data_IF_782080634848
#
_entry.id   IF_782080634848
#
_cell.length_a   1.000
_cell.length_b   1.000
_cell.length_c   1.000
_cell.angle_alpha   90.00
_cell.angle_beta   90.00
_cell.angle_gamma   90.00
#
_symmetry.space_group_name_H-M   'P 1'
#
loop_
_entity.id
_entity.type
_entity.pdbx_description
1 polymer ?
#
# COMPACT_ATOMS: atom_id res chain seq x y z
N UNK A 1 -8.69 36.46 20.14
CA UNK A 1 -9.98 36.30 19.95
C UNK A 1 -10.92 37.18 19.17
N UNK A 2 -11.10 36.75 18.08
CA UNK A 2 -11.70 37.28 16.86
C UNK A 2 -11.19 38.02 15.81
N UNK A 3 -11.53 38.36 14.69
CA UNK A 3 -12.81 37.44 13.67
C UNK A 3 -12.01 37.97 12.41
N UNK A 4 -11.83 37.44 10.98
CA UNK A 4 -12.41 37.54 9.94
C UNK A 4 -12.25 36.56 8.93
N UNK A 5 -13.16 35.98 8.15
CA UNK A 5 -14.35 36.10 7.27
C UNK A 5 -13.50 37.11 6.16
N UNK A 6 -12.99 36.08 5.24
CA UNK A 6 -13.13 36.53 3.69
C UNK A 6 -12.30 35.05 2.96
N UNK A 7 -13.35 34.93 1.92
CA UNK A 7 -14.37 34.71 1.20
C UNK A 7 -14.43 33.47 0.43
N UNK A 8 -16.12 33.03 0.26
CA UNK A 8 -16.52 32.03 -0.38
C UNK A 8 -16.80 32.28 -2.29
N UNK A 9 -15.36 32.95 -2.87
CA UNK A 9 -15.55 33.42 -3.93
C UNK A 9 -14.76 32.81 -5.10
N UNK A 10 -14.01 31.77 -4.44
CA UNK A 10 -12.83 30.89 -5.07
C UNK A 10 -13.33 29.50 -5.74
N UNK A 11 -14.20 29.14 -4.63
CA UNK A 11 -14.37 27.77 -4.65
C UNK A 11 -15.45 27.56 -5.66
N UNK A 12 -15.92 28.48 -6.35
CA UNK A 12 -17.10 28.19 -7.47
C UNK A 12 -16.34 28.68 -8.48
N UNK A 13 -14.85 28.84 -8.82
CA UNK A 13 -14.38 29.24 -10.42
C UNK A 13 -13.42 27.55 -10.95
N UNK A 14 -13.41 26.65 -9.42
CA UNK A 14 -12.33 25.96 -9.64
C UNK A 14 -13.24 24.68 -10.05
N UNK A 15 -14.98 25.03 -9.77
CA UNK A 15 -15.75 23.25 -10.38
C UNK A 15 -15.97 23.92 -11.74
N UNK A 16 -15.95 24.69 -13.08
CA UNK A 16 -15.97 24.83 -13.81
C UNK A 16 -15.13 24.40 -14.70
N UNK A 17 -13.73 24.27 -14.69
CA UNK A 17 -12.93 23.86 -15.10
C UNK A 17 -12.64 22.33 -15.63
N UNK A 18 -12.78 21.65 -14.82
CA UNK A 18 -12.79 20.11 -14.85
C UNK A 18 -13.86 19.29 -15.09
N UNK A 19 -15.14 19.98 -15.58
CA UNK A 19 -16.10 19.02 -16.02
C UNK A 19 -16.12 18.67 -17.71
N UNK A 20 -15.02 19.18 -18.27
CA UNK A 20 -15.16 19.23 -19.78
C UNK A 20 -14.42 17.87 -20.91
N UNK A 21 -13.81 16.94 -19.71
CA UNK A 21 -12.62 16.21 -20.66
C UNK A 21 -13.67 14.47 -20.28
N UNK A 22 -15.03 14.18 -19.79
CA UNK A 22 -15.15 13.24 -19.85
C UNK A 22 -16.39 12.80 -20.32
N UNK A 23 -16.52 12.67 -21.30
CA UNK A 23 -17.74 12.11 -22.38
C UNK A 23 -17.01 11.41 -23.51
N UNK A 24 -16.70 10.20 -23.48
CA UNK A 24 -17.18 9.62 -25.00
C UNK A 24 -17.07 8.04 -24.54
N UNK A 25 -18.17 7.00 -25.05
CA UNK A 25 -17.82 5.76 -24.35
C UNK A 25 -17.42 5.29 -26.08
N UNK A 26 -16.85 4.66 -26.17
CA UNK A 26 -16.10 3.28 -26.83
C UNK A 26 -17.09 2.23 -26.84
N UNK A 27 -17.84 1.85 -27.85
CA UNK A 27 -18.68 1.06 -28.07
C UNK A 27 -17.81 -0.14 -28.99
N UNK A 28 -17.46 -1.31 -28.47
CA UNK A 28 -17.46 -2.31 -28.95
C UNK A 28 -17.76 -3.82 -28.69
N UNK A 29 -18.95 -3.59 -29.92
CA UNK A 29 -19.27 -5.30 -30.07
C UNK A 29 -18.61 -6.78 -29.68
N UNK A 30 -19.26 -7.62 -29.09
CA UNK A 30 -18.75 -8.66 -29.42
C UNK A 30 -20.08 -9.55 -29.86
N UNK A 31 -19.87 -10.31 -30.54
CA UNK A 31 -20.91 -11.07 -31.10
C UNK A 31 -21.49 -12.08 -30.21
N UNK A 32 -22.94 -12.91 -30.09
CA UNK A 32 -23.74 -13.56 -29.91
C UNK A 32 -23.71 -14.55 -30.79
N UNK A 33 -22.90 -16.07 -30.45
CA UNK A 33 -23.28 -17.13 -31.37
C UNK A 33 -24.32 -17.68 -30.34
N UNK A 34 -25.36 -18.09 -31.56
CA UNK A 34 -26.29 -19.05 -30.62
C UNK A 34 -26.11 -20.50 -31.05
N UNK A 35 -26.47 -21.07 -30.49
CA UNK A 35 -26.18 -22.61 -30.18
C UNK A 35 -27.61 -23.06 -29.85
N UNK A 36 -28.26 -23.55 -30.90
CA UNK A 36 -29.73 -24.66 -30.53
C UNK A 36 -29.52 -25.76 -29.75
N UNK A 37 -30.70 -26.24 -28.97
CA UNK A 37 -31.02 -27.35 -28.58
C UNK A 37 -32.41 -27.24 -27.95
N UNK A 38 -33.21 -28.27 -28.85
CA UNK A 38 -34.84 -28.36 -28.22
C UNK A 38 -35.00 -29.38 -27.71
N UNK A 39 -36.13 -29.88 -27.09
CA UNK A 39 -37.12 -30.20 -26.49
C UNK A 39 -37.21 -31.90 -26.00
N UNK A 40 -37.32 -32.47 -25.02
CA UNK A 40 -37.69 -33.73 -24.49
C UNK A 40 -37.71 -34.37 -23.15
N UNK A 41 -39.16 -34.45 -22.58
CA UNK A 41 -40.11 -35.63 -21.94
C UNK A 41 -39.72 -35.90 -20.64
N UNK A 42 -40.59 -35.44 -19.98
CA UNK A 42 -41.13 -35.65 -18.91
C UNK A 42 -40.87 -37.04 -18.11
N UNK A 43 -40.75 -36.77 -16.81
CA UNK A 43 -41.84 -37.78 -15.66
C UNK A 43 -40.85 -39.19 -15.31
N UNK A 44 -40.64 -39.16 -13.87
CA UNK A 44 -40.24 -39.94 -12.60
C UNK A 44 -40.32 -39.59 -10.98
N UNK A 45 -42.07 -39.75 -10.38
CA UNK A 45 -41.41 -39.19 -9.04
C UNK A 45 -40.87 -40.44 -8.03
N UNK A 46 -40.18 -39.87 -7.53
CA UNK A 46 -39.57 -40.76 -6.09
C UNK A 46 -39.89 -39.68 -5.19
N UNK A 47 -40.63 -38.88 -3.94
CA UNK A 47 -40.71 -38.72 -2.87
C UNK A 47 -39.51 -39.51 -2.26
N UNK A 48 -38.85 -38.96 -1.28
CA UNK A 48 -38.83 -39.25 0.28
C UNK A 48 -37.99 -37.63 0.58
N UNK A 49 -38.51 -37.81 2.19
CA UNK A 49 -38.10 -36.34 2.84
C UNK A 49 -36.69 -36.35 2.98
N UNK A 50 -36.72 -34.85 2.99
CA UNK A 50 -35.47 -34.62 3.68
C UNK A 50 -35.82 -33.17 4.57
N UNK A 51 -35.84 -32.39 4.98
CA UNK A 51 -36.26 -30.67 5.50
C UNK A 51 -34.82 -30.25 6.44
N UNK A 52 -34.44 -29.52 4.78
CA UNK A 52 -32.93 -29.15 4.96
C UNK A 52 -32.96 -28.02 4.09
N UNK A 53 -33.57 -26.71 4.59
CA UNK A 53 -33.29 -25.28 4.20
C UNK A 53 -32.29 -24.61 3.93
N UNK A 54 -31.48 -25.29 2.72
CA UNK A 54 -30.60 -24.75 1.88
C UNK A 54 -30.74 -23.25 1.59
N UNK A 55 -30.52 -22.40 2.73
CA UNK A 55 -30.62 -20.66 1.98
C UNK A 55 -29.27 -20.54 1.91
N UNK A 56 -28.90 -20.13 0.40
CA UNK A 56 -27.67 -19.75 -0.08
C UNK A 56 -27.12 -18.37 1.09
N UNK A 57 -25.95 -19.18 1.72
CA UNK A 57 -25.34 -18.36 2.68
C UNK A 57 -25.68 -16.97 3.10
N UNK A 58 -26.29 -16.35 3.70
CA UNK A 58 -26.92 -15.12 4.07
C UNK A 58 -25.71 -14.16 3.96
N UNK A 59 -25.92 -13.34 2.81
CA UNK A 59 -24.50 -11.41 3.17
C UNK A 59 -24.48 -11.33 4.14
N UNK A 60 -25.25 -11.57 5.12
CA UNK A 60 -25.45 -10.70 6.36
C UNK A 60 -24.12 -11.01 7.60
N UNK A 61 -23.94 -12.09 6.86
CA UNK A 61 -22.56 -12.49 8.02
C UNK A 61 -21.40 -11.58 7.50
N UNK A 62 -20.94 -11.12 6.55
CA UNK A 62 -20.14 -10.19 6.09
C UNK A 62 -20.14 -8.61 6.81
N UNK A 63 -21.37 -8.46 6.56
CA UNK A 63 -21.79 -6.83 7.05
C UNK A 63 -21.97 -6.92 8.59
N UNK A 64 -21.69 -7.68 9.37
CA UNK A 64 -22.23 -8.09 10.99
C UNK A 64 -20.50 -7.74 11.30
N UNK A 65 -19.54 -8.65 10.61
CA UNK A 65 -17.77 -8.50 10.71
C UNK A 65 -17.12 -7.53 10.11
N UNK A 66 -17.90 -7.01 9.39
CA UNK A 66 -16.64 -6.02 8.24
C UNK A 66 -17.85 -4.59 8.28
N UNK A 67 -19.00 -4.03 9.25
CA UNK A 67 -19.85 -3.23 8.73
C UNK A 67 -20.43 -3.53 7.65
N UNK A 68 -21.84 -2.43 7.28
CA UNK A 68 -22.76 -2.60 6.18
C UNK A 68 -21.70 -1.82 4.93
N UNK A 69 -22.68 -1.94 3.80
CA UNK A 69 -22.33 -0.74 2.59
C UNK A 69 -22.83 0.29 3.14
N UNK A 70 -22.19 1.63 2.62
CA UNK A 70 -22.62 2.96 3.15
C UNK A 70 -23.69 3.11 2.89
N UNK A 71 -24.59 3.84 3.43
CA UNK A 71 -26.14 4.44 3.01
C UNK A 71 -26.07 5.76 1.78
N UNK A 72 -24.77 6.22 2.51
CA UNK A 72 -24.47 7.72 1.72
C UNK A 72 -23.53 7.33 0.71
N UNK A 73 -24.45 7.40 -0.40
CA UNK A 73 -23.72 7.33 -1.60
C UNK A 73 -22.54 8.19 -2.04
N UNK A 74 -22.20 9.45 -1.51
CA UNK A 74 -20.91 10.02 -1.13
C UNK A 74 -20.58 10.61 0.15
N UNK A 75 -20.45 9.31 0.66
CA UNK A 75 -19.77 9.36 2.12
C UNK A 75 -18.27 9.88 1.99
N UNK A 76 -17.61 9.03 0.96
CA UNK A 76 -16.15 9.21 0.19
C UNK A 76 -16.22 9.77 -0.78
N UNK A 77 -16.95 10.70 -1.45
CA UNK A 77 -16.74 11.13 -2.64
C UNK A 77 -15.66 12.20 -2.24
N UNK A 78 -14.61 12.89 -3.82
CA UNK A 78 -13.50 13.40 -3.17
C UNK A 78 -11.84 12.87 -3.10
N UNK A 79 -12.64 11.75 -2.39
CA UNK A 79 -11.35 10.97 -1.93
C UNK A 79 -11.18 9.74 -2.84
N UNK A 80 -9.77 9.39 -2.95
CA UNK A 80 -8.91 8.40 -3.63
C UNK A 80 -8.26 7.22 -2.47
N UNK A 81 -8.67 6.20 -3.39
CA UNK A 81 -7.94 5.15 -2.47
C UNK A 81 -6.88 4.07 -3.02
N UNK A 82 -5.86 3.94 -2.41
CA UNK A 82 -5.16 2.40 -2.90
C UNK A 82 -5.59 1.31 -1.69
N UNK A 83 -5.59 -0.02 -2.17
CA UNK A 83 -5.83 -1.12 -1.22
C UNK A 83 -4.47 -1.85 -1.23
N UNK A 84 -4.07 -2.28 -0.01
CA UNK A 84 -2.99 -3.19 -0.01
C UNK A 84 -3.59 -4.26 1.27
N UNK A 85 -2.28 -5.23 1.23
CA UNK A 85 -2.93 -6.41 2.12
C UNK A 85 -1.47 -6.78 2.90
N UNK A 86 -1.02 -7.22 4.05
CA UNK A 86 0.23 -7.39 4.67
C UNK A 86 0.26 -9.02 4.11
N UNK A 87 1.44 -9.57 4.04
CA UNK A 87 1.72 -10.54 3.84
C UNK A 87 1.68 -11.83 5.11
N UNK A 88 2.02 -13.05 5.01
CA UNK A 88 2.14 -13.76 6.20
C UNK A 88 3.57 -13.61 6.59
N UNK A 89 4.71 -13.00 6.09
CA UNK A 89 5.68 -12.66 6.95
C UNK A 89 5.76 -11.11 7.36
N UNK A 90 5.08 -10.28 7.32
CA UNK A 90 4.70 -8.87 7.19
C UNK A 90 3.74 -9.41 8.67
N UNK A 91 2.95 -10.14 8.61
CA UNK A 91 2.37 -10.54 9.76
C UNK A 91 2.92 -11.05 10.85
N UNK A 92 3.72 -11.72 10.71
CA UNK A 92 4.97 -12.88 11.72
C UNK A 92 6.04 -11.76 12.14
N UNK A 93 6.32 -11.08 11.25
CA UNK A 93 7.41 -9.99 11.81
C UNK A 93 6.71 -8.89 12.89
N UNK A 94 5.30 -8.26 12.56
CA UNK A 94 4.87 -7.41 13.37
C UNK A 94 4.27 -7.96 14.49
N UNK A 95 3.76 -9.50 14.91
CA UNK A 95 3.96 -9.79 15.90
C UNK A 95 4.96 -9.86 17.13
N UNK A 96 6.31 -10.12 16.33
CA UNK A 96 7.64 -9.89 17.12
C UNK A 96 7.21 -8.37 17.53
N UNK A 97 7.33 -7.78 16.71
CA UNK A 97 8.10 -6.33 16.85
C UNK A 97 7.09 -5.72 18.20
N UNK A 98 5.83 -6.14 18.28
CA UNK A 98 4.69 -5.83 19.28
C UNK A 98 5.32 -6.50 20.41
N UNK A 99 5.75 -6.94 20.51
CA UNK A 99 5.99 -7.82 21.50
C UNK A 99 5.67 -9.07 22.49
N UNK A 100 6.06 -10.24 22.73
CA UNK A 100 4.65 -11.52 23.43
C UNK A 100 3.93 -10.32 24.23
N UNK A 101 3.14 -9.54 24.20
CA UNK A 101 2.10 -8.84 24.70
C UNK A 101 0.89 -10.18 24.53
N UNK A 102 1.50 -11.21 25.63
CA UNK A 102 -0.26 -12.24 25.48
C UNK A 102 -1.19 -11.56 25.75
N UNK A 103 -2.20 -11.32 25.20
CA UNK A 103 -3.51 -12.01 25.29
C UNK A 103 -4.17 -11.13 26.61
N UNK A 104 -4.03 -10.07 27.55
CA UNK A 104 -4.56 -9.46 28.57
C UNK A 104 -5.49 -7.89 28.60
N UNK A 105 -5.97 -7.64 27.30
CA UNK A 105 -6.66 -6.63 26.94
C UNK A 105 -7.72 -6.98 25.89
N UNK A 106 -8.21 -8.02 26.40
CA UNK A 106 -9.17 -8.98 25.07
C UNK A 106 -11.03 -8.41 25.51
N UNK A 107 -11.31 -7.15 26.43
CA UNK A 107 -12.37 -7.06 26.91
C UNK A 107 -12.98 -6.27 26.44
N UNK A 108 -12.68 -5.28 25.35
CA UNK A 108 -13.21 -4.21 24.57
C UNK A 108 -13.56 -4.10 23.25
N UNK A 109 -12.91 -5.39 22.69
CA UNK A 109 -12.17 -5.49 21.09
C UNK A 109 -13.98 -5.86 20.53
N UNK A 110 -14.19 -5.15 19.25
CA UNK A 110 -15.48 -5.47 18.63
C UNK A 110 -14.97 -6.29 17.73
N UNK A 111 -15.41 -7.29 17.54
CA UNK A 111 -15.09 -8.90 17.28
C UNK A 111 -14.69 -8.86 15.78
N UNK A 112 -14.24 -8.30 14.98
CA UNK A 112 -14.26 -7.91 13.80
C UNK A 112 -13.50 -9.05 12.86
N UNK A 113 -14.16 -9.16 12.00
CA UNK A 113 -13.66 -10.24 10.75
C UNK A 113 -12.19 -9.85 10.00
N UNK A 114 -11.58 -10.90 9.88
CA UNK A 114 -10.08 -10.88 8.93
C UNK A 114 -10.59 -9.43 8.07
N UNK A 115 -9.36 -9.01 7.73
CA UNK A 115 -9.12 -7.72 6.47
C UNK A 115 -9.72 -8.54 5.22
N UNK A 116 -10.73 -8.51 4.76
CA UNK A 116 -11.68 -8.49 3.57
C UNK A 116 -11.20 -7.53 2.52
N UNK A 117 -10.40 -7.50 1.41
CA UNK A 117 -9.55 -6.35 0.82
C UNK A 117 -10.91 -6.01 -0.50
N UNK A 118 -11.45 -7.51 -1.55
CA UNK A 118 -12.30 -6.74 -2.11
C UNK A 118 -13.97 -6.26 -1.71
N UNK A 119 -14.09 -6.67 -0.15
CA UNK A 119 -15.61 -5.80 0.47
C UNK A 119 -15.27 -4.79 0.92
N UNK A 120 -13.95 -4.54 1.04
CA UNK A 120 -13.36 -2.84 1.72
C UNK A 120 -13.74 -2.18 0.23
N UNK A 121 -13.13 -2.84 -1.02
CA UNK A 121 -13.20 -1.72 -1.75
C UNK A 121 -14.54 -1.76 -2.69
N UNK A 122 -15.75 -2.75 -2.07
CA UNK A 122 -17.19 -2.11 -2.27
C UNK A 122 -17.42 -1.27 -1.73
N UNK A 123 -17.52 -1.15 -0.13
CA UNK A 123 -17.85 -0.42 0.53
C UNK A 123 -16.90 1.07 -0.04
N UNK A 124 -16.10 1.74 -0.59
CA UNK A 124 -15.53 2.92 -0.51
C UNK A 124 -16.35 3.02 -1.79
N UNK A 125 -16.15 2.47 -3.54
CA UNK A 125 -16.98 2.26 -4.37
C UNK A 125 -18.44 2.87 -3.81
N UNK A 126 -19.03 1.86 -3.26
CA UNK A 126 -20.44 2.31 -2.69
C UNK A 126 -20.73 3.68 -2.16
N UNK A 127 -19.71 4.41 -1.73
CA UNK A 127 -19.76 5.53 -1.03
C UNK A 127 -19.30 6.80 -2.20
N UNK A 128 -18.80 6.42 -2.98
CA UNK A 128 -18.35 7.37 -3.91
C UNK A 128 -17.04 7.23 -3.76
N UNK A 129 -15.71 6.75 -3.30
CA UNK A 129 -14.63 6.74 -3.30
C UNK A 129 -14.04 6.31 -4.49
N UNK A 130 -12.95 6.87 -5.01
CA UNK A 130 -12.12 6.44 -6.25
C UNK A 130 -11.10 5.60 -5.95
N UNK A 131 -11.17 4.49 -6.61
CA UNK A 131 -10.14 3.49 -6.62
C UNK A 131 -9.36 3.60 -7.31
N UNK A 132 -7.94 3.48 -7.10
CA UNK A 132 -6.32 3.60 -7.42
C UNK A 132 -6.02 2.36 -7.77
N UNK A 133 -6.02 1.82 -8.82
CA UNK A 133 -5.23 -0.12 -8.65
C UNK A 133 -3.96 0.22 -8.69
N UNK A 134 -3.04 1.36 -9.02
CA UNK A 134 -1.15 1.52 -8.08
C UNK A 134 -1.30 2.90 -7.45
N UNK A 135 -0.14 3.09 -7.59
CA UNK A 135 0.45 4.50 -6.80
C UNK A 135 0.51 5.59 -8.56
N UNK A 136 -0.26 6.22 -8.09
CA UNK A 136 -0.51 7.33 -9.04
C UNK A 136 -0.40 9.27 -8.56
N UNK A 137 0.74 9.79 -8.64
CA UNK A 137 0.82 11.10 -7.97
C UNK A 137 0.02 12.27 -8.42
N UNK A 138 -0.49 11.93 -9.59
CA UNK A 138 -1.08 12.96 -10.45
C UNK A 138 -2.58 13.06 -10.22
N UNK A 139 -3.52 11.74 -9.90
CA UNK A 139 -4.41 11.50 -9.56
C UNK A 139 -4.05 11.64 -7.37
N UNK A 140 -3.27 11.59 -7.28
CA UNK A 140 -2.91 11.56 -5.67
C UNK A 140 -3.40 13.49 -5.57
N UNK A 141 -2.31 13.80 -5.91
CA UNK A 141 -2.78 15.42 -6.16
C UNK A 141 -4.09 16.47 -6.75
N UNK A 142 -4.57 15.57 -7.40
CA UNK A 142 -6.11 15.77 -8.05
C UNK A 142 -7.26 15.24 -7.14
N UNK A 143 -6.95 14.26 -6.16
CA UNK A 143 -7.82 14.36 -5.38
C UNK A 143 -8.17 15.43 -4.40
N UNK A 144 -9.25 15.39 -3.46
CA UNK A 144 -9.26 16.17 -2.40
C UNK A 144 -8.32 15.49 -0.91
N UNK A 145 -8.65 14.28 -0.51
CA UNK A 145 -7.69 13.23 -0.06
C UNK A 145 -7.41 12.03 -0.61
N UNK A 146 -5.94 11.43 -0.46
CA UNK A 146 -5.59 10.35 -0.38
C UNK A 146 -5.29 9.57 0.19
N UNK A 147 -5.35 8.18 0.36
CA UNK A 147 -5.60 7.56 1.91
C UNK A 147 -4.73 5.97 1.22
N UNK A 148 -3.64 5.22 1.66
CA UNK A 148 -3.93 3.98 1.33
C UNK A 148 -4.79 3.09 2.69
N UNK A 149 -5.31 1.89 2.37
CA UNK A 149 -6.05 1.30 3.17
C UNK A 149 -5.51 -0.36 3.30
N UNK A 150 -4.86 -0.56 4.59
CA UNK A 150 -4.96 -2.05 4.59
C UNK A 150 -5.14 -2.29 6.29
N UNK A 151 -4.77 -3.93 6.09
CA UNK A 151 -4.81 -4.83 7.45
C UNK A 151 -4.03 -4.05 8.67
N UNK A 152 -2.83 -4.29 8.54
CA UNK A 152 -1.25 -3.79 9.21
C UNK A 152 -0.05 -3.32 8.45
N UNK A 153 0.60 -2.47 8.98
CA UNK A 153 1.80 -1.59 8.49
C UNK A 153 2.52 -2.89 7.68
N UNK A 154 3.05 -3.01 6.29
CA UNK A 154 3.89 -4.17 5.35
C UNK A 154 4.46 -3.14 4.47
N UNK A 155 5.03 -4.41 3.91
CA UNK A 155 6.35 -3.75 3.17
C UNK A 155 5.99 -4.00 1.56
N UNK A 156 4.69 -3.73 1.41
CA UNK A 156 4.52 -3.55 -0.04
C UNK A 156 5.01 -2.65 -1.07
N UNK A 157 4.94 -2.67 -2.07
CA UNK A 157 5.44 -1.85 -2.95
C UNK A 157 4.30 -0.23 -2.82
N UNK A 158 3.08 -0.71 -3.07
CA UNK A 158 2.11 0.44 -2.41
C UNK A 158 1.91 1.10 -1.03
N UNK A 159 2.58 0.47 -0.11
CA UNK A 159 2.75 0.84 1.13
C UNK A 159 4.26 1.76 1.33
N UNK A 160 5.24 1.34 0.79
CA UNK A 160 6.23 2.03 0.96
C UNK A 160 6.51 3.18 0.17
N UNK A 161 5.47 3.12 -1.71
CA UNK A 161 5.16 4.36 -2.21
C UNK A 161 4.25 5.48 -1.06
N UNK A 162 3.49 5.32 -0.58
CA UNK A 162 2.35 5.90 -0.04
C UNK A 162 3.54 6.81 1.13
N UNK A 163 4.45 5.72 1.78
CA UNK A 163 4.78 6.46 2.90
C UNK A 163 6.04 7.43 2.59
N UNK A 164 6.78 7.75 1.11
CA UNK A 164 7.58 8.41 0.54
C UNK A 164 7.05 9.36 0.19
N UNK A 165 5.53 9.14 -0.51
CA UNK A 165 4.95 10.55 -1.20
C UNK A 165 3.99 11.19 0.15
N UNK A 166 4.51 10.81 1.57
CA UNK A 166 3.12 11.31 2.58
C UNK A 166 2.17 11.00 2.14
N UNK A 167 1.74 9.92 1.65
CA UNK A 167 0.10 9.62 1.44
C UNK A 167 0.09 8.84 3.08
N UNK A 168 -1.52 9.06 3.91
CA UNK A 168 -1.38 8.57 5.10
C UNK A 168 -1.92 6.72 4.91
N UNK A 169 -1.49 5.96 5.35
CA UNK A 169 -1.34 4.79 5.75
C UNK A 169 -2.82 4.21 6.87
N UNK A 170 -3.91 4.19 6.18
CA UNK A 170 -5.07 3.85 7.28
C UNK A 170 -5.49 2.38 7.56
N UNK A 171 -5.73 2.22 8.90
CA UNK A 171 -6.71 0.90 9.47
C UNK A 171 -7.91 0.71 8.28
N UNK A 172 -8.43 -0.66 7.69
CA UNK A 172 -9.69 -1.16 7.20
C UNK A 172 -10.36 -0.88 8.04
N UNK A 173 -10.55 -0.84 9.23
CA UNK A 173 -11.11 -0.71 10.27
C UNK A 173 -11.84 1.40 10.31
N UNK A 174 -11.22 1.84 9.99
CA UNK A 174 -11.84 3.51 9.75
C UNK A 174 -13.12 3.24 8.43
N UNK A 175 -13.25 2.64 7.16
CA UNK A 175 -13.99 2.21 6.21
C UNK A 175 -14.82 1.54 7.38
N UNK A 176 -15.08 0.31 7.51
CA UNK A 176 -16.11 -0.17 8.57
C UNK A 176 -16.53 1.11 9.42
N UNK A 177 -16.13 2.10 10.17
CA UNK A 177 -16.26 2.60 11.22
C UNK A 177 -17.31 3.57 10.45
N UNK A 178 -16.40 4.47 9.76
CA UNK A 178 -17.38 5.13 8.86
C UNK A 178 -18.55 4.70 8.17
N UNK A 179 -18.57 3.35 7.47
CA UNK A 179 -20.17 2.90 6.95
C UNK A 179 -21.01 2.32 7.95
N UNK A 180 -20.75 2.04 8.95
CA UNK A 180 -21.63 1.53 10.12
C UNK A 180 -22.04 3.22 10.73
N UNK A 181 -21.18 4.11 11.37
CA UNK A 181 -21.78 5.40 11.60
C UNK A 181 -22.39 6.13 10.67
N UNK A 182 -21.93 5.58 9.41
CA UNK A 182 -22.74 6.55 7.99
C UNK A 182 -22.16 7.95 7.81
N UNK A 183 -21.02 8.43 8.69
CA UNK A 183 -20.32 9.45 8.63
C UNK A 183 -18.90 9.60 7.85
N UNK A 184 -18.26 10.19 7.29
CA UNK A 184 -16.78 10.43 7.67
C UNK A 184 -16.23 10.68 8.66
N UNK A 185 -15.33 10.06 9.33
CA UNK A 185 -14.45 9.66 10.95
C UNK A 185 -13.32 9.91 10.30
N UNK A 186 -13.02 11.00 11.55
CA UNK A 186 -11.26 11.38 11.56
C UNK A 186 -10.14 10.46 10.68
N UNK A 187 -9.73 10.06 10.25
CA UNK A 187 -8.78 8.73 9.52
C UNK A 187 -7.64 9.63 10.53
N UNK A 188 -6.99 10.13 11.16
CA UNK A 188 -5.85 10.30 11.56
C UNK A 188 -5.63 9.34 13.53
N UNK A 189 -7.21 9.17 13.56
CA UNK A 189 -7.18 7.78 14.51
C UNK A 189 -7.08 6.68 14.48
N UNK A 190 -6.63 6.51 12.97
CA UNK A 190 -6.48 4.92 12.20
C UNK A 190 -5.19 5.04 11.97
N UNK A 191 -4.35 6.13 11.79
CA UNK A 191 -3.15 5.49 11.20
C UNK A 191 -2.63 4.02 11.37
N UNK A 192 -1.98 3.77 10.36
CA UNK A 192 -0.77 2.68 10.65
C UNK A 192 0.44 3.22 10.68
N UNK A 193 1.37 2.10 11.31
CA UNK A 193 2.81 2.76 11.34
C UNK A 193 3.17 2.70 10.10
N UNK A 194 4.51 3.25 10.28
CA UNK A 194 5.58 3.23 9.21
C UNK A 194 5.91 1.82 8.93
N UNK A 195 6.39 1.07 10.29
CA UNK A 195 6.73 -0.05 9.66
C UNK A 195 7.82 -0.14 11.34
N UNK A 196 8.49 -1.35 11.12
CA UNK A 196 9.06 -2.03 12.18
C UNK A 196 10.74 -0.91 11.39
N UNK A 197 10.71 -0.23 12.41
CA UNK A 197 12.35 0.60 12.12
C UNK A 197 13.82 -0.46 12.62
N UNK A 198 15.17 0.03 12.27
CA UNK A 198 15.98 -0.84 12.60
C UNK A 198 16.04 -1.62 14.01
N UNK A 199 15.51 -0.86 15.24
CA UNK A 199 15.84 -1.55 16.44
C UNK A 199 14.96 -2.60 16.88
N UNK A 200 14.17 -3.04 15.56
CA UNK A 200 12.96 -3.94 15.66
C UNK A 200 11.56 -2.72 16.86
N UNK A 201 12.00 -1.56 16.71
CA UNK A 201 10.47 -0.69 17.38
C UNK A 201 9.37 -0.30 16.56
N UNK A 202 8.42 -0.33 16.80
CA UNK A 202 7.72 0.44 15.59
C UNK A 202 7.59 1.81 15.49
N UNK A 203 7.81 2.46 14.40
CA UNK A 203 7.79 4.09 13.96
C UNK A 203 6.46 4.41 13.58
N UNK A 204 6.23 5.40 14.10
CA UNK A 204 4.78 5.73 13.90
C UNK A 204 4.61 6.66 12.50
N UNK A 205 3.79 6.77 11.90
CA UNK A 205 3.14 7.34 10.63
C UNK A 205 3.52 9.12 10.83
N UNK A 206 4.91 9.48 10.29
CA UNK A 206 4.87 10.38 10.09
C UNK A 206 4.91 11.01 8.48
N UNK A 207 4.45 12.47 8.47
CA UNK A 207 4.30 13.40 7.08
C UNK A 207 5.24 13.31 6.66
N UNK A 208 5.13 13.92 4.67
CA UNK A 208 6.72 13.47 3.76
C UNK A 208 7.56 14.44 4.61
N UNK A 209 8.37 12.87 4.62
CA UNK A 209 10.01 13.35 4.78
C UNK A 209 10.89 13.48 3.24
N UNK A 210 12.14 13.60 3.38
CA UNK A 210 13.34 13.89 2.42
C UNK A 210 14.26 12.88 2.83
N UNK A 211 14.04 11.70 3.08
CA UNK A 211 15.59 11.12 3.40
C UNK A 211 16.39 10.93 2.59
N UNK A 212 16.23 11.51 1.40
CA UNK A 212 17.15 10.97 0.02
C UNK A 212 18.00 12.38 -0.16
N UNK A 213 17.57 13.87 0.18
CA UNK A 213 17.81 14.66 -0.23
C UNK A 213 18.98 15.83 -0.44
N UNK A 214 19.00 15.86 -1.84
CA UNK A 214 20.01 15.97 -2.72
C UNK A 214 21.33 14.84 -3.02
N UNK A 215 20.76 14.10 -2.91
CA UNK A 215 21.68 12.75 -3.40
C UNK A 215 21.63 12.27 -4.71
N UNK A 216 22.44 11.55 -5.07
CA UNK A 216 22.55 11.10 -6.47
C UNK A 216 22.63 9.46 -6.39
N UNK A 217 21.52 9.02 -6.97
CA UNK A 217 21.35 7.60 -7.11
C UNK A 217 21.91 6.69 -7.88
N UNK A 218 22.97 5.55 -7.89
CA UNK A 218 23.10 4.44 -9.01
C UNK A 218 22.47 3.41 -8.61
N UNK A 219 21.69 2.84 -9.26
CA UNK A 219 20.75 1.59 -8.77
C UNK A 219 21.52 0.23 -9.96
N UNK A 220 21.86 -0.34 -9.44
CA UNK A 220 22.50 -1.64 -9.87
C UNK A 220 21.48 -2.89 -9.75
N UNK A 221 20.97 -3.15 -10.92
CA UNK A 221 20.26 -4.60 -10.56
C UNK A 221 20.01 -4.94 -11.82
N UNK A 222 19.71 -6.53 -11.91
CA UNK A 222 19.68 -6.92 -12.89
C UNK A 222 18.50 -6.89 -13.44
N UNK A 223 17.52 -6.85 -12.94
CA UNK A 223 16.15 -6.55 -13.30
C UNK A 223 15.40 -5.17 -13.31
N UNK A 224 14.71 -4.45 -14.29
CA UNK A 224 14.72 -3.09 -14.04
C UNK A 224 13.08 -3.29 -13.23
N UNK A 225 13.49 -2.52 -11.80
CA UNK A 225 12.96 -2.52 -10.76
C UNK A 225 12.45 -1.14 -10.64
N UNK A 226 11.34 -0.19 -10.96
CA UNK A 226 11.00 1.02 -10.49
C UNK A 226 10.67 1.20 -9.20
N UNK A 227 10.53 0.39 -8.17
CA UNK A 227 10.03 0.85 -7.13
C UNK A 227 11.57 1.55 -6.49
N UNK A 228 12.52 1.23 -6.33
CA UNK A 228 13.69 1.55 -5.66
C UNK A 228 13.82 3.73 -6.17
N UNK A 229 14.01 3.36 -8.11
CA UNK A 229 13.90 4.54 -8.30
C UNK A 229 12.63 5.27 -8.02
N UNK A 230 11.68 4.99 -7.79
CA UNK A 230 10.63 5.67 -7.13
C UNK A 230 10.56 6.31 -6.02
N UNK A 231 10.86 5.43 -4.71
CA UNK A 231 11.48 5.63 -3.75
C UNK A 231 12.37 6.63 -3.43
N UNK A 232 13.28 6.23 -3.65
CA UNK A 232 14.68 7.24 -4.31
C UNK A 232 14.44 9.26 -4.89
N UNK A 233 13.80 8.72 -5.71
CA UNK A 233 12.99 10.07 -6.29
C UNK A 233 11.89 10.94 -5.69
N UNK A 234 11.01 10.44 -4.78
CA UNK A 234 9.63 10.55 -3.94
C UNK A 234 10.87 10.90 -2.43
N UNK A 235 11.88 10.68 -1.95
CA UNK A 235 12.31 10.70 -0.73
C UNK A 235 13.43 11.59 -1.21
N UNK A 236 13.00 12.43 -2.06
CA UNK A 236 13.94 14.03 -2.76
C UNK A 236 15.11 13.59 -3.23
N UNK A 237 15.63 12.46 -3.97
CA UNK A 237 17.10 12.13 -4.39
C UNK A 237 17.18 13.48 -5.55
N UNK A 238 18.36 13.82 -6.18
CA UNK A 238 18.37 15.02 -7.15
C UNK A 238 18.49 14.12 -8.37
N UNK A 239 19.06 12.98 -8.67
CA UNK A 239 18.77 12.34 -9.59
C UNK A 239 19.15 10.51 -9.57
N UNK A 240 18.87 9.93 -10.49
CA UNK A 240 18.50 8.09 -10.19
C UNK A 240 18.96 8.19 -11.32
N UNK A 241 20.24 6.96 -11.89
CA UNK A 241 19.89 6.27 -12.98
C UNK A 241 20.22 4.87 -12.17
N UNK A 242 19.35 3.64 -13.69
CA UNK A 242 19.53 2.89 -13.30
C UNK A 242 20.52 1.91 -14.31
N UNK A 243 21.52 1.27 -13.97
CA UNK A 243 22.31 0.38 -14.83
C UNK A 243 22.18 -1.29 -14.58
N UNK A 244 22.02 -1.86 -15.57
CA UNK A 244 22.04 -2.94 -15.73
C UNK A 244 23.60 -3.74 -15.90
N UNK A 245 24.44 -3.42 -16.68
CA UNK A 245 25.40 -4.35 -16.91
C UNK A 245 26.59 -3.43 -17.33
N UNK A 246 26.80 -2.16 -17.57
CA UNK A 246 27.49 -1.20 -18.36
C UNK A 246 27.88 -0.24 -17.52
N UNK A 247 29.48 -0.14 -17.57
CA UNK A 247 30.28 1.27 -17.61
C UNK A 247 29.84 2.64 -16.71
N UNK A 248 29.25 2.43 -15.46
CA UNK A 248 28.52 4.02 -15.07
C UNK A 248 30.30 3.89 -14.24
N UNK A 249 30.37 5.29 -14.49
CA UNK A 249 31.33 6.15 -13.41
C UNK A 249 30.64 6.78 -12.32
N UNK A 250 30.70 5.63 -11.32
CA UNK A 250 30.27 5.80 -10.05
C UNK A 250 30.73 6.75 -9.16
N UNK A 251 31.95 7.44 -8.86
CA UNK A 251 32.14 8.39 -8.44
C UNK A 251 31.12 9.79 -8.82
N UNK A 252 30.51 9.88 -9.62
CA UNK A 252 29.10 10.78 -10.15
C UNK A 252 28.45 10.94 -9.09
N UNK A 253 28.03 9.44 -8.00
CA UNK A 253 26.77 9.37 -7.71
C UNK A 253 27.61 9.62 -5.71
N UNK A 254 26.43 9.63 -4.98
CA UNK A 254 26.87 10.06 -3.54
C UNK A 254 26.39 8.15 -2.96
N UNK A 255 25.40 7.46 -3.89
CA UNK A 255 25.19 6.39 -3.55
C UNK A 255 25.29 5.10 -4.39
N UNK A 256 25.42 3.99 -3.94
CA UNK A 256 24.86 2.83 -5.17
C UNK A 256 24.08 1.65 -4.14
N UNK A 257 23.06 1.74 -5.04
CA UNK A 257 22.01 0.69 -4.35
C UNK A 257 22.12 -0.51 -5.12
N UNK A 258 22.74 -1.55 -4.70
CA UNK A 258 22.99 -2.70 -5.33
C UNK A 258 22.13 -4.15 -4.82
N UNK A 259 22.15 -5.26 -5.65
CA UNK A 259 21.39 -6.15 -4.98
C UNK A 259 23.05 -7.14 -4.16
N UNK A 260 22.75 -8.64 -3.88
CA UNK A 260 23.63 -9.62 -4.07
C UNK A 260 24.14 -10.14 -5.35
N UNK A 261 23.47 -9.84 -5.91
CA UNK A 261 24.02 -10.70 -7.67
C UNK A 261 24.35 -9.48 -8.13
N UNK A 262 24.99 -8.61 -8.03
CA UNK A 262 26.11 -7.27 -8.66
C UNK A 262 27.30 -7.84 -8.97
N UNK A 263 27.28 -7.81 -10.57
CA UNK A 263 28.48 -7.83 -11.16
C UNK A 263 29.95 -7.61 -10.23
N UNK A 264 31.48 -8.95 -9.66
CA UNK A 264 32.56 -8.37 -9.09
C UNK A 264 32.89 -7.24 -9.93
N UNK A 265 32.75 -6.84 -11.38
CA UNK A 265 33.41 -6.39 -11.87
C UNK A 265 33.00 -4.71 -11.58
N UNK A 266 31.43 -4.82 -11.42
CA UNK A 266 30.98 -3.67 -11.32
C UNK A 266 31.10 -3.02 -9.37
N UNK A 267 30.65 -4.00 -8.71
CA UNK A 267 31.59 -3.45 -7.16
C UNK A 267 32.98 -3.66 -7.11
N UNK A 268 34.08 -4.18 -7.74
CA UNK A 268 35.44 -3.20 -8.08
C UNK A 268 35.45 -2.26 -7.90
N UNK A 269 35.08 -1.61 -9.41
CA UNK A 269 34.64 -0.52 -9.50
C UNK A 269 34.03 0.63 -8.61
N UNK A 270 33.05 0.22 -8.02
CA UNK A 270 32.68 1.53 -7.34
C UNK A 270 33.37 1.58 -5.66
N UNK A 271 33.81 0.38 -5.08
CA UNK A 271 34.66 0.39 -4.30
C UNK A 271 35.94 1.33 -4.71
N UNK A 272 36.78 0.78 -5.70
CA UNK A 272 37.39 1.45 -5.65
C UNK A 272 37.73 3.60 -6.58
N UNK A 273 36.12 3.73 -6.15
CA UNK A 273 35.74 5.50 -5.79
C UNK A 273 35.02 5.45 -4.85
N UNK A 274 35.51 5.07 -3.57
CA UNK A 274 34.79 5.25 -2.42
C UNK A 274 33.70 5.45 -2.25
N UNK A 275 32.71 5.32 -2.97
CA UNK A 275 30.93 5.24 -2.96
C UNK A 275 30.70 4.45 -2.01
N UNK A 276 29.18 4.61 -0.79
CA UNK A 276 28.90 3.61 0.07
C UNK A 276 27.87 2.75 -1.33
N UNK A 277 28.54 1.65 -0.93
CA UNK A 277 27.50 0.65 -2.02
C UNK A 277 26.58 0.14 -0.55
N UNK A 278 24.97 0.21 -0.74
CA UNK A 278 24.18 -0.48 0.25
C UNK A 278 22.81 -1.89 -0.88
N UNK A 279 22.27 -1.90 0.33
CA UNK A 279 21.15 -2.72 -0.38
C UNK A 279 20.21 -2.02 -0.30
N UNK A 280 18.81 -2.63 -1.17
CA UNK A 280 17.19 -2.06 -0.79
C UNK A 280 16.44 -1.87 0.82
N UNK A 281 17.41 -2.71 1.67
CA UNK A 281 16.92 -2.72 2.97
C UNK A 281 17.31 -1.77 3.46
N UNK A 282 18.15 -0.77 3.08
CA UNK A 282 18.80 0.78 3.75
C UNK A 282 17.91 1.51 3.05
N UNK A 283 17.27 1.81 1.82
CA UNK A 283 16.35 2.36 1.32
C UNK A 283 14.97 2.17 1.85
N UNK A 284 14.61 1.09 2.31
CA UNK A 284 13.27 0.58 3.11
C UNK A 284 13.25 1.29 4.33
N UNK A 285 14.22 1.22 5.13
CA UNK A 285 14.43 1.59 6.60
C UNK A 285 14.57 3.12 6.33
N UNK A 286 15.25 3.62 5.31
CA UNK A 286 15.36 5.40 5.34
C UNK A 286 14.08 6.05 4.72
N UNK A 287 12.77 5.22 4.17
CA UNK A 287 11.55 5.55 3.63
C UNK A 287 10.43 5.33 5.45
N UNK A 288 10.61 3.96 5.77
CA UNK A 288 10.16 3.83 7.04
C UNK A 288 10.49 4.84 8.72
N UNK A 289 11.83 4.92 8.68
CA UNK A 289 12.28 5.84 9.71
C UNK A 289 11.87 7.83 9.44
N UNK A 290 11.80 7.70 7.97
CA UNK A 290 11.65 9.44 7.72
C UNK A 290 12.99 10.21 7.41
N UNK A 291 14.05 9.42 7.69
CA UNK A 291 15.64 10.29 7.76
C UNK A 291 16.81 9.02 7.18
N UNK A 292 17.51 9.82 6.95
CA UNK A 292 18.81 9.36 6.23
C UNK A 292 19.50 8.88 7.25
N UNK A 293 19.34 7.21 7.15
CA UNK A 293 20.32 6.21 7.92
C UNK A 293 21.63 6.24 7.53
N UNK A 294 22.57 6.22 8.49
CA UNK A 294 24.03 5.98 7.83
C UNK A 294 24.08 4.42 7.36
N UNK A 295 24.86 4.08 6.14
CA UNK A 295 25.34 3.49 4.80
C UNK A 295 25.81 2.50 5.61
N UNK A 296 26.38 2.24 6.83
CA UNK A 296 27.12 1.34 7.25
C UNK A 296 26.99 0.87 8.74
N UNK A 297 25.52 1.66 9.28
CA UNK A 297 25.15 1.16 10.13
C UNK A 297 24.88 0.16 11.00
N UNK A 298 24.22 -0.89 10.37
CA UNK A 298 24.03 -1.94 9.82
C UNK A 298 24.44 -3.13 9.32
N UNK A 299 24.18 -4.16 9.56
CA UNK A 299 24.91 -5.12 8.36
C UNK A 299 23.82 -5.68 7.24
N UNK A 300 23.08 -5.40 7.44
CA UNK A 300 21.38 -5.74 6.33
C UNK A 300 21.31 -4.96 5.09
N UNK A 301 22.52 -3.27 5.65
CA UNK A 301 22.22 -2.26 4.74
C UNK A 301 23.53 -2.77 3.92
N UNK A 302 24.15 -3.52 3.74
CA UNK A 302 25.49 -4.30 3.03
C UNK A 302 24.55 -4.90 1.58
N UNK A 303 25.01 -4.45 0.79
CA UNK A 303 24.38 -4.70 -0.95
C UNK A 303 24.37 -6.55 -0.94
N UNK A 304 25.25 -7.16 -0.01
CA UNK A 304 26.19 -8.51 0.18
C UNK A 304 25.82 -9.30 1.12
N UNK A 305 24.43 -8.56 1.75
CA UNK A 305 24.39 -9.09 3.08
C UNK A 305 23.11 -10.49 2.46
N UNK A 306 23.98 -11.48 3.48
CA UNK A 306 22.87 -13.31 3.28
C UNK A 306 22.72 -13.41 4.76
N UNK A 307 21.22 -13.36 4.96
CA UNK A 307 21.07 -13.99 6.01
C UNK A 307 21.90 -15.17 6.93
N UNK A 308 22.64 -14.96 7.89
CA UNK A 308 22.98 -16.53 8.47
C UNK A 308 21.89 -17.74 8.30
N UNK A 309 21.84 -18.84 7.80
CA UNK A 309 21.89 -20.33 7.94
C UNK A 309 21.15 -20.09 9.41
N UNK A 310 20.33 -20.27 9.84
CA UNK A 310 19.44 -20.72 11.03
C UNK A 310 20.88 -22.00 11.70
N UNK A 311 21.49 -21.87 12.75
CA UNK A 311 22.30 -22.95 12.95
C UNK A 311 21.84 -23.41 13.79
N UNK A 312 21.58 -24.79 12.43
CA UNK A 312 20.88 -26.32 13.62
C UNK A 312 21.76 -26.80 14.80
N UNK A 313 21.22 -25.73 15.87
CA UNK A 313 21.74 -26.58 17.24
C UNK A 313 21.13 -27.90 17.46
N UNK A 314 22.64 -28.74 17.13
CA UNK A 314 22.77 -30.11 17.27
C UNK A 314 22.95 -30.36 18.91
N UNK A 315 22.14 -30.73 19.53
CA UNK A 315 21.78 -31.06 20.30
C UNK A 315 20.55 -32.58 20.93
#
# INVERSE_FOLDING_TARGET
>A
PKSLILGTKELRRFCKSSLRTFLLPLISSCDVSAASLAPGQRVGVCNTSGSGTDLPGRSCDVAETHGPLPQNASLFMGFAFMLTASSEVDRMTNKVAAGNEEEEEEEDYVQTGPYNKPYTESQLQAGGGFILPDFNEEQCKAAYQSLLIADQHCRTRKYLLCLASGVPCVSHIWVRDCCKENKLLNYRNYLLPAGVGPDDAIVEWHPRSSPFKALRFLLLSQKPDELWAQLATMGGASSVRQVQTDGADAGKYDVVVADPACPPALEKSVTSQEVPMVSAEWLIQSVICGERLGFSSRPQYRHDYAPSPPSSSSS
#
